data_IF_928362574211
#
_entry.id   IF_928362574211
#
_cell.length_a   1.000
_cell.length_b   1.000
_cell.length_c   1.000
_cell.angle_alpha   90.00
_cell.angle_beta   90.00
_cell.angle_gamma   90.00
#
_symmetry.space_group_name_H-M   'P 1'
#
loop_
_entity.id
_entity.type
_entity.pdbx_description
1 polymer ?
#
# COMPACT_ATOMS: atom_id res chain seq x y z
N UNK A 1 -15.47 28.03 18.36
CA UNK A 1 -13.83 27.51 17.67
C UNK A 1 -14.52 26.25 17.94
N UNK A 2 -13.79 25.43 17.14
CA UNK A 2 -13.42 24.00 16.95
C UNK A 2 -12.26 23.92 17.92
N UNK A 3 -12.41 22.27 18.64
CA UNK A 3 -11.37 22.15 19.48
C UNK A 3 -10.08 22.10 18.90
N UNK A 4 -9.67 22.08 17.79
CA UNK A 4 -8.50 22.15 17.09
C UNK A 4 -7.60 22.98 17.39
N UNK A 5 -8.54 24.76 17.25
CA UNK A 5 -7.90 25.65 17.32
C UNK A 5 -7.55 26.26 19.48
N UNK A 6 -7.42 25.43 19.90
CA UNK A 6 -7.88 25.76 21.30
C UNK A 6 -5.98 24.72 21.95
N UNK A 7 -5.46 24.31 21.38
CA UNK A 7 -4.60 23.99 21.66
C UNK A 7 -3.91 22.85 20.72
N UNK A 8 -2.15 22.88 21.45
CA UNK A 8 -1.17 22.48 20.11
C UNK A 8 -1.65 20.66 19.96
N UNK A 9 -1.05 20.89 18.28
CA UNK A 9 -1.09 19.11 17.98
C UNK A 9 -0.42 18.33 18.88
N UNK A 10 0.11 16.97 17.60
CA UNK A 10 0.79 15.92 18.16
C UNK A 10 2.28 16.90 17.83
N UNK A 11 3.27 16.15 18.92
CA UNK A 11 4.34 16.89 18.55
C UNK A 11 4.86 15.89 16.94
N UNK A 12 6.05 16.86 16.36
CA UNK A 12 6.62 16.22 15.12
C UNK A 12 7.43 14.72 15.51
N UNK A 13 7.26 13.60 14.99
CA UNK A 13 7.63 12.18 15.23
C UNK A 13 9.57 12.31 14.86
N UNK A 14 10.42 12.17 15.62
CA UNK A 14 11.80 12.03 14.78
C UNK A 14 12.60 11.54 13.32
N UNK A 15 11.87 10.31 13.73
CA UNK A 15 12.25 9.62 12.35
C UNK A 15 11.21 8.52 12.16
N UNK A 16 10.09 8.95 11.77
CA UNK A 16 8.89 8.24 11.46
C UNK A 16 8.75 8.23 9.71
N UNK A 17 8.05 7.38 9.25
CA UNK A 17 7.96 7.44 7.44
C UNK A 17 6.40 8.12 7.68
N UNK A 18 5.24 8.94 7.47
CA UNK A 18 4.12 9.11 7.47
C UNK A 18 3.38 8.47 6.82
N UNK A 19 2.65 8.51 7.70
CA UNK A 19 0.81 7.40 7.07
C UNK A 19 0.15 8.19 6.97
N UNK A 20 -1.30 7.79 6.29
CA UNK A 20 -2.48 8.33 6.07
C UNK A 20 -3.51 8.66 7.47
N UNK A 21 -3.66 9.97 6.97
CA UNK A 21 -5.13 10.20 8.03
C UNK A 21 -5.63 9.15 8.49
N UNK A 22 -6.25 8.76 10.34
CA UNK A 22 -7.06 7.88 10.32
C UNK A 22 -8.37 8.27 9.86
N UNK A 23 -9.42 9.48 8.96
CA UNK A 23 -10.18 9.77 8.51
C UNK A 23 -10.08 8.58 7.76
N UNK A 24 -8.82 8.83 6.75
CA UNK A 24 -8.92 7.76 5.41
C UNK A 24 -8.52 6.93 5.42
N UNK A 25 -9.06 5.97 6.88
CA UNK A 25 -8.74 4.16 6.78
C UNK A 25 -10.01 3.59 5.93
N UNK A 26 -10.54 4.01 5.34
CA UNK A 26 -11.42 3.34 4.53
C UNK A 26 -10.86 3.21 3.18
N UNK A 27 -9.73 4.30 2.53
CA UNK A 27 -9.03 4.18 1.39
C UNK A 27 -8.10 3.38 1.62
N UNK A 28 -7.86 2.06 1.37
CA UNK A 28 -7.12 0.94 1.06
C UNK A 28 -7.32 -0.20 0.14
N UNK A 29 -6.21 -0.49 -0.16
CA UNK A 29 -6.27 -1.82 -1.25
C UNK A 29 -7.08 -2.75 -0.69
N UNK A 30 -8.00 -3.41 -2.00
CA UNK A 30 -8.81 -4.11 -1.19
C UNK A 30 -8.55 -5.64 -1.90
N UNK A 31 -8.69 -7.09 -1.05
CA UNK A 31 -8.81 -8.29 -2.07
C UNK A 31 -10.61 -8.09 -2.59
N UNK A 32 -10.35 -8.88 -3.57
CA UNK A 32 -12.22 -9.39 -3.96
C UNK A 32 -12.59 -9.84 -3.30
N UNK A 33 -14.11 -9.85 -2.66
CA UNK A 33 -14.99 -10.55 -1.99
C UNK A 33 -15.17 -10.93 -3.23
N UNK A 34 -16.01 -10.47 -4.32
CA UNK A 34 -16.58 -11.34 -5.72
C UNK A 34 -15.55 -12.29 -6.38
N UNK A 35 -14.75 -12.36 -6.44
CA UNK A 35 -13.66 -13.40 -7.39
C UNK A 35 -12.73 -13.47 -6.34
N UNK A 36 -12.91 -14.40 -5.39
CA UNK A 36 -11.89 -15.19 -4.11
C UNK A 36 -11.41 -16.27 -4.85
N UNK A 37 -10.01 -16.21 -4.96
CA UNK A 37 -9.11 -16.64 -5.32
C UNK A 37 -9.11 -18.34 -4.12
N UNK A 38 -8.72 -19.85 -4.40
CA UNK A 38 -9.07 -20.85 -3.71
C UNK A 38 -7.98 -20.69 -2.43
N UNK A 39 -6.59 -20.04 -3.17
CA UNK A 39 -5.08 -19.75 -2.04
C UNK A 39 -4.82 -18.15 -1.97
N UNK A 40 -4.46 -17.88 -1.36
CA UNK A 40 -3.67 -16.83 -1.00
C UNK A 40 -2.76 -15.93 -1.42
N UNK A 41 -1.81 -16.94 -2.33
CA UNK A 41 -0.48 -16.71 -2.64
C UNK A 41 -0.49 -16.41 -4.28
N UNK A 42 -1.38 -16.91 -4.77
CA UNK A 42 -1.66 -16.46 -6.36
C UNK A 42 -3.06 -15.36 -6.18
N UNK A 43 -2.78 -14.57 -6.21
CA UNK A 43 -4.30 -13.44 -5.82
C UNK A 43 -4.00 -12.03 -6.07
N UNK A 44 -4.60 -11.30 -6.14
CA UNK A 44 -4.60 -9.49 -6.33
C UNK A 44 -5.15 -9.17 -5.69
N UNK A 45 -4.92 -7.59 -5.60
CA UNK A 45 -5.83 -6.44 -4.96
C UNK A 45 -6.24 -5.47 -6.24
N UNK A 46 -7.20 -4.79 -5.47
CA UNK A 46 -8.00 -3.20 -6.43
C UNK A 46 -7.41 -2.07 -5.68
N UNK A 47 -6.85 -1.31 -6.51
CA UNK A 47 -6.34 -0.01 -6.41
C UNK A 47 -7.89 0.50 -5.92
N UNK A 48 -8.25 1.60 -5.31
CA UNK A 48 -9.50 2.10 -4.50
C UNK A 48 -9.50 3.63 -5.76
N UNK A 49 -9.80 3.58 -7.08
CA UNK A 49 -9.80 4.33 -8.15
C UNK A 49 -10.66 5.34 -7.65
N UNK A 50 -11.89 5.07 -7.51
CA UNK A 50 -13.33 6.00 -7.16
C UNK A 50 -13.08 6.93 -5.88
N UNK A 51 -11.54 6.54 -4.94
CA UNK A 51 -11.61 7.19 -4.00
C UNK A 51 -10.18 8.06 -4.00
N UNK A 52 -9.81 8.53 -5.47
CA UNK A 52 -8.55 8.98 -5.58
C UNK A 52 -8.76 10.03 -6.49
N UNK A 53 -7.86 10.68 -6.34
CA UNK A 53 -8.45 12.23 -7.47
C UNK A 53 -6.97 12.06 -8.34
N UNK A 54 -6.44 12.50 -9.03
CA UNK A 54 -5.63 13.12 -10.30
C UNK A 54 -5.38 11.80 -10.90
N UNK A 55 -3.95 11.68 -11.28
CA UNK A 55 -3.61 10.52 -12.19
C UNK A 55 -2.40 9.78 -11.60
N UNK A 56 -2.11 10.22 -10.11
CA UNK A 56 -0.64 9.17 -9.40
C UNK A 56 -1.36 8.43 -8.76
N UNK A 57 -1.12 7.19 -8.57
CA UNK A 57 -1.16 6.53 -7.66
C UNK A 57 -0.47 6.24 -6.37
N UNK A 58 -0.62 6.84 -5.01
CA UNK A 58 0.50 6.30 -3.86
C UNK A 58 0.99 4.75 -4.12
N UNK A 59 1.87 4.59 -3.54
CA UNK A 59 2.65 3.30 -3.44
C UNK A 59 1.95 2.00 -2.74
N UNK A 60 0.89 2.58 -1.80
CA UNK A 60 0.66 1.92 -0.78
C UNK A 60 -0.69 1.80 -1.25
N UNK A 61 -1.27 1.49 -1.94
CA UNK A 61 -2.59 1.91 -3.01
C UNK A 61 -2.63 1.29 -4.18
N UNK A 62 -0.99 0.95 -4.60
CA UNK A 62 -1.00 0.23 -6.11
C UNK A 62 -1.85 -1.00 -6.36
N UNK A 63 -2.34 -1.41 -6.94
CA UNK A 63 -2.64 -2.53 -7.69
C UNK A 63 -1.12 -3.68 -7.79
N UNK A 64 -1.71 -4.75 -6.68
CA UNK A 64 -0.90 -6.07 -6.40
C UNK A 64 -1.80 -6.94 -7.47
N UNK A 65 -0.44 -8.08 -8.31
CA UNK A 65 -0.50 -9.21 -8.57
C UNK A 65 0.38 -10.16 -8.19
N UNK A 66 0.10 -11.05 -7.75
CA UNK A 66 1.22 -12.74 -7.17
C UNK A 66 0.50 -13.88 -7.40
N UNK A 67 1.70 -14.89 -7.95
CA UNK A 67 1.13 -15.87 -8.59
C UNK A 67 1.79 -16.82 -7.35
N UNK A 68 2.59 -16.37 -6.73
CA UNK A 68 3.43 -16.92 -5.56
C UNK A 68 3.67 -16.39 -4.05
N UNK A 69 2.44 -15.60 -3.91
CA UNK A 69 3.11 -14.36 -2.60
C UNK A 69 3.91 -13.16 -3.06
N UNK A 70 4.26 -12.67 -1.61
CA UNK A 70 5.33 -11.89 -1.77
C UNK A 70 6.80 -12.21 -1.09
N UNK A 71 7.71 -11.94 -2.33
CA UNK A 71 8.65 -12.47 -1.77
C UNK A 71 9.59 -10.88 -0.88
N UNK A 72 9.95 -11.64 0.47
CA UNK A 72 11.58 -10.64 0.96
C UNK A 72 12.46 -11.00 0.35
N UNK A 73 12.90 -10.18 -0.22
CA UNK A 73 14.36 -10.10 -0.81
C UNK A 73 15.37 -9.54 -0.33
N UNK A 74 16.43 -10.07 0.34
CA UNK A 74 17.30 -9.18 0.36
C UNK A 74 18.42 -8.69 -0.39
N UNK A 75 18.19 -7.25 -0.91
CA UNK A 75 18.75 -6.49 -1.94
C UNK A 75 20.66 -7.21 -1.93
N UNK A 76 21.13 -7.49 -1.09
CA UNK A 76 22.65 -8.11 -0.80
C UNK A 76 22.69 -9.37 -1.86
N UNK A 77 21.72 -10.04 -1.28
CA UNK A 77 21.41 -11.51 -2.14
C UNK A 77 21.24 -11.71 -2.74
N UNK A 78 20.31 -10.48 -3.46
CA UNK A 78 19.55 -10.84 -4.88
C UNK A 78 20.68 -10.47 -6.01
N UNK A 79 20.81 -11.46 -6.89
CA UNK A 79 21.30 -11.56 -8.21
C UNK A 79 20.69 -11.87 -9.93
N UNK A 80 20.61 -10.47 -10.42
CA UNK A 80 20.05 -10.82 -11.96
C UNK A 80 21.25 -11.68 -12.62
N UNK A 81 20.53 -12.66 -12.89
CA UNK A 81 21.78 -13.71 -13.78
C UNK A 81 21.49 -13.06 -15.20
N UNK A 82 22.01 -12.24 -16.05
CA UNK A 82 21.63 -12.22 -17.59
C UNK A 82 22.64 -13.37 -18.56
N UNK A 83 21.63 -14.38 -18.96
CA UNK A 83 22.66 -15.31 -19.52
C UNK A 83 22.26 -15.35 -20.85
N UNK A 84 23.45 -15.00 -21.63
CA UNK A 84 23.76 -14.55 -22.80
C UNK A 84 23.70 -15.85 -23.52
N UNK A 85 22.32 -15.43 -24.61
CA UNK A 85 22.63 -16.85 -25.30
C UNK A 85 24.04 -16.87 -27.24
#
# INVERSE_FOLDING_TARGET
MPAANLAMGRALPESEYGMPSKFEAHVKRRRTDVFVNKQNFSDWSMTPLHQQHGTVTPNGLIYERHHNGVPEINPDEHASRSTAW
#
